data_IF_639903039435
#
_entry.id   IF_639903039435
#
_cell.length_a   1.000
_cell.length_b   1.000
_cell.length_c   1.000
_cell.angle_alpha   90.00
_cell.angle_beta   90.00
_cell.angle_gamma   90.00
#
_symmetry.space_group_name_H-M   'P 1'
#
loop_
_entity.id
_entity.type
_entity.pdbx_description
1 polymer ?
#
# COMPACT_ATOMS: atom_id res chain seq x y z
N UNK A 1 22.66 -7.88 -23.12
CA UNK A 1 21.13 -8.60 -22.86
C UNK A 1 21.64 -8.08 -20.92
N UNK A 2 20.99 -6.91 -20.66
CA UNK A 2 21.21 -6.77 -19.11
C UNK A 2 20.33 -5.38 -18.82
N UNK A 3 19.57 -5.13 -20.09
CA UNK A 3 18.39 -4.00 -19.96
C UNK A 3 17.19 -4.45 -19.17
N UNK A 4 16.99 -5.20 -17.78
CA UNK A 4 15.85 -5.49 -16.98
C UNK A 4 16.32 -5.09 -15.64
N UNK A 5 16.91 -4.21 -15.20
CA UNK A 5 17.13 -4.12 -13.77
C UNK A 5 17.47 -2.83 -13.43
N UNK A 6 17.43 -1.90 -14.20
CA UNK A 6 17.17 -0.70 -13.86
C UNK A 6 15.47 -0.55 -13.39
N UNK A 7 15.31 -1.21 -12.31
CA UNK A 7 13.95 -0.37 -11.39
C UNK A 7 14.55 0.21 -11.04
N UNK A 8 13.95 1.47 -11.08
CA UNK A 8 14.68 3.05 -10.22
C UNK A 8 13.51 2.36 -9.49
N UNK A 9 14.26 2.53 -7.87
CA UNK A 9 13.48 2.86 -6.69
C UNK A 9 13.14 3.77 -6.85
N UNK A 10 11.84 4.27 -6.78
CA UNK A 10 11.16 5.51 -7.17
C UNK A 10 11.13 5.24 -5.46
N UNK A 11 11.93 5.41 -4.63
CA UNK A 11 11.64 5.81 -3.00
C UNK A 11 10.16 6.50 -3.18
N UNK A 12 9.08 6.10 -2.83
CA UNK A 12 7.75 6.87 -2.41
C UNK A 12 8.12 7.92 -1.27
N UNK A 13 8.76 9.32 -1.71
CA UNK A 13 9.11 10.09 -0.92
C UNK A 13 7.60 10.48 -0.91
N UNK A 14 7.03 10.12 0.52
CA UNK A 14 6.29 10.37 1.26
C UNK A 14 6.15 12.73 1.20
N UNK A 15 5.77 13.42 0.41
CA UNK A 15 5.28 14.25 0.59
C UNK A 15 5.16 14.72 1.88
N UNK A 16 6.08 15.68 2.29
CA UNK A 16 5.52 15.67 3.78
C UNK A 16 4.36 16.54 3.64
N UNK A 17 3.58 16.00 3.80
CA UNK A 17 1.91 17.04 4.12
C UNK A 17 2.29 17.91 5.37
N UNK A 18 1.95 19.47 5.09
CA UNK A 18 1.98 20.21 5.53
C UNK A 18 0.77 20.41 6.18
N UNK A 19 0.72 20.01 7.66
CA UNK A 19 -0.72 19.91 8.35
C UNK A 19 -0.91 21.30 9.43
N UNK A 20 -0.07 22.18 8.78
CA UNK A 20 -0.45 23.31 9.92
C UNK A 20 -1.50 24.54 9.12
N UNK A 21 -2.11 23.85 7.90
CA UNK A 21 -3.47 24.85 7.06
C UNK A 21 -4.37 23.65 7.73
N UNK A 22 -4.15 22.66 7.74
CA UNK A 22 -5.49 21.78 8.17
C UNK A 22 -5.84 22.09 9.47
N UNK A 23 -7.39 22.08 9.51
CA UNK A 23 -8.39 22.28 10.94
C UNK A 23 -8.60 20.44 11.44
N UNK A 24 -8.56 20.68 12.36
CA UNK A 24 -8.89 19.66 13.37
C UNK A 24 -9.96 18.27 12.92
N UNK A 25 -10.78 18.83 11.63
CA UNK A 25 -11.77 18.05 11.09
C UNK A 25 -11.17 17.48 9.60
N UNK A 26 -10.37 18.03 9.18
CA UNK A 26 -9.91 17.85 8.41
C UNK A 26 -8.63 16.93 8.25
N UNK A 27 -8.06 17.24 9.26
CA UNK A 27 -6.81 15.96 9.89
C UNK A 27 -7.75 14.46 10.29
N UNK A 28 -8.86 14.49 10.81
CA UNK A 28 -9.58 13.38 10.85
C UNK A 28 -10.20 12.90 10.12
N UNK A 29 -10.37 13.41 9.06
CA UNK A 29 -10.97 12.95 8.00
C UNK A 29 -9.72 12.41 6.96
N UNK A 30 -8.66 12.85 6.45
CA UNK A 30 -7.33 12.42 6.51
C UNK A 30 -6.85 11.11 6.88
N UNK A 31 -6.96 10.91 8.60
CA UNK A 31 -6.76 9.88 9.46
C UNK A 31 -7.77 8.63 9.13
N UNK A 32 -8.94 8.84 8.97
CA UNK A 32 -9.68 8.02 8.19
C UNK A 32 -9.77 7.15 6.54
N UNK A 33 -9.65 8.56 5.82
CA UNK A 33 -8.24 8.15 4.35
C UNK A 33 -7.80 6.84 4.54
N UNK A 34 -6.57 7.42 5.79
CA UNK A 34 -5.93 6.31 5.32
C UNK A 34 -6.03 4.81 6.15
N UNK A 35 -6.62 5.42 6.71
CA UNK A 35 -7.12 4.20 7.69
C UNK A 35 -7.93 3.29 6.47
N UNK A 36 -8.72 3.58 5.65
CA UNK A 36 -9.51 2.91 4.42
C UNK A 36 -8.57 2.37 3.30
N UNK A 37 -7.30 3.16 3.79
CA UNK A 37 -6.65 2.66 2.71
C UNK A 37 -5.75 1.13 3.12
N UNK A 38 -5.36 1.75 4.30
CA UNK A 38 -4.38 0.26 4.75
C UNK A 38 -5.24 -0.71 4.92
N UNK A 39 -6.53 -0.54 4.90
CA UNK A 39 -7.62 -1.64 4.93
C UNK A 39 -8.12 -2.47 3.46
N UNK A 40 -8.10 -1.65 2.68
CA UNK A 40 -7.85 -2.07 1.27
C UNK A 40 -6.63 -2.97 0.98
N UNK A 41 -5.28 -2.19 1.49
CA UNK A 41 -3.94 -2.85 1.04
C UNK A 41 -3.87 -4.19 1.44
N UNK A 42 -4.47 -4.55 3.00
CA UNK A 42 -4.89 -5.65 3.53
C UNK A 42 -5.41 -6.90 3.10
N UNK A 43 -6.57 -6.27 2.54
CA UNK A 43 -7.54 -7.48 1.84
C UNK A 43 -6.94 -7.99 0.75
N UNK A 44 -6.19 -6.70 0.08
CA UNK A 44 -5.55 -7.59 -1.24
C UNK A 44 -4.66 -8.32 -1.05
N UNK A 45 -3.35 -8.24 -0.15
CA UNK A 45 -2.60 -8.96 0.64
C UNK A 45 -2.84 -10.19 1.14
N UNK A 46 -3.87 -10.54 2.00
CA UNK A 46 -4.87 -11.63 2.30
C UNK A 46 -5.57 -12.38 1.05
N UNK A 47 -6.04 -11.75 0.27
CA UNK A 47 -6.24 -12.48 -1.50
C UNK A 47 -5.30 -13.27 -1.99
N UNK A 48 -3.93 -12.63 -1.93
CA UNK A 48 -2.93 -12.81 -2.87
C UNK A 48 -2.13 -14.15 -1.95
N UNK A 49 -2.10 -13.82 -0.42
CA UNK A 49 -1.90 -14.86 0.34
C UNK A 49 -2.40 -16.19 0.25
N UNK A 50 -4.07 -15.67 0.10
CA UNK A 50 -4.81 -17.23 0.05
C UNK A 50 -4.99 -18.04 -1.50
N UNK A 51 -4.77 -16.89 -2.34
CA UNK A 51 -3.95 -17.77 -3.84
C UNK A 51 -2.87 -18.75 -3.81
N UNK A 52 -1.73 -18.30 -3.23
CA UNK A 52 -0.33 -18.77 -2.86
C UNK A 52 -0.54 -19.63 -2.28
N UNK A 53 -0.93 -19.99 -1.25
CA UNK A 53 -1.39 -20.84 -0.40
C UNK A 53 -2.28 -22.40 -1.01
N UNK A 54 -2.97 -21.60 -2.03
CA UNK A 54 -4.14 -22.69 -2.71
C UNK A 54 -3.02 -23.26 -3.84
N UNK A 55 -2.33 -22.21 -4.66
CA UNK A 55 -1.21 -23.01 -5.70
C UNK A 55 -0.49 -24.02 -5.08
N UNK A 56 0.19 -23.89 -3.66
CA UNK A 56 0.97 -24.47 -3.03
C UNK A 56 0.58 -25.85 -2.93
N UNK A 57 -0.56 -25.45 -2.07
CA UNK A 57 -1.77 -27.00 -2.08
C UNK A 57 -1.84 -27.69 -3.62
N UNK A 58 -2.02 -27.05 -4.61
CA UNK A 58 -2.48 -27.75 -5.89
C UNK A 58 -0.81 -28.18 -6.20
N UNK A 59 -0.06 -28.14 -6.00
CA UNK A 59 1.30 -28.37 -6.79
C UNK A 59 2.43 -29.14 -5.71
N UNK A 60 1.57 -29.25 -4.11
CA UNK A 60 2.28 -30.38 -3.27
C UNK A 60 1.74 -31.33 -3.07
#
# INVERSE_FOLDING_TARGET
MTDFLEIEEKKKTINTLNLDDFSIEDLKKYINELENEINRAKKEIAKKNKILNEADKFFT
#
